data_IF_335502372219
#
_entry.id   IF_335502372219
#
_cell.length_a   1.000
_cell.length_b   1.000
_cell.length_c   1.000
_cell.angle_alpha   90.00
_cell.angle_beta   90.00
_cell.angle_gamma   90.00
#
_symmetry.space_group_name_H-M   'P 1'
#
loop_
_entity.id
_entity.type
_entity.pdbx_description
1 polymer ?
#
# COMPACT_ATOMS: atom_id res chain seq x y z
N UNK A 1 -4.77 10.58 8.90
CA UNK A 1 -4.10 9.37 8.04
C UNK A 1 -5.65 8.50 8.03
N UNK A 2 -6.02 8.15 7.34
CA UNK A 2 -7.02 6.43 7.49
C UNK A 2 -6.40 5.44 7.47
N UNK A 3 -7.25 4.32 6.84
CA UNK A 3 -7.01 2.85 6.99
C UNK A 3 -6.75 2.86 5.76
N UNK A 4 -5.30 2.27 4.76
CA UNK A 4 -5.13 1.75 3.95
C UNK A 4 -5.79 0.13 3.68
N UNK A 5 -5.97 -0.60 3.26
CA UNK A 5 -6.59 -1.89 3.22
C UNK A 5 -5.72 -2.55 1.96
N UNK A 6 -4.78 -3.34 2.49
CA UNK A 6 -3.58 -4.24 1.66
C UNK A 6 -3.58 -5.57 1.39
N UNK A 7 -3.98 -6.18 -0.05
CA UNK A 7 -4.97 -7.48 -0.23
C UNK A 7 -3.03 -7.94 -1.21
N UNK A 8 -3.20 -9.36 -1.41
CA UNK A 8 -2.44 -10.40 -2.53
C UNK A 8 -3.30 -10.60 -4.00
N UNK A 9 -3.26 -9.91 -4.73
CA UNK A 9 -3.87 -10.31 -5.97
C UNK A 9 -2.84 -10.63 -7.21
N UNK A 10 -3.09 -12.11 -7.78
CA UNK A 10 -2.15 -12.59 -9.02
C UNK A 10 -0.92 -12.22 -7.85
N UNK A 11 -0.60 -12.68 -7.11
CA UNK A 11 0.75 -12.47 -6.31
C UNK A 11 1.59 -11.79 -6.20
N UNK A 12 0.94 -10.76 -6.35
CA UNK A 12 1.29 -8.97 -6.33
C UNK A 12 0.48 -8.53 -4.77
N UNK A 13 0.90 -7.56 -4.16
CA UNK A 13 0.29 -6.57 -3.19
C UNK A 13 -0.56 -5.39 -4.01
N UNK A 14 -1.37 -5.16 -3.77
CA UNK A 14 -2.55 -4.87 -4.47
C UNK A 14 -3.00 -3.76 -2.90
N UNK A 15 -2.61 -2.36 -3.31
CA UNK A 15 -2.99 -1.74 -2.23
C UNK A 15 -4.52 -0.80 -2.39
N UNK A 16 -5.56 -0.27 -1.64
CA UNK A 16 -6.64 0.14 -1.97
C UNK A 16 -7.35 1.10 -0.85
N UNK A 17 -8.30 1.30 -0.43
CA UNK A 17 -9.13 1.97 1.14
C UNK A 17 -10.01 0.70 1.69
N UNK A 18 -10.15 0.94 2.87
CA UNK A 18 -10.90 0.39 3.53
C UNK A 18 -12.58 0.59 3.27
N UNK A 19 -13.72 -0.51 3.33
CA UNK A 19 -14.81 -0.09 3.35
C UNK A 19 -16.06 1.19 4.18
N UNK A 20 -14.89 1.29 5.15
CA UNK A 20 -15.18 2.60 6.15
C UNK A 20 -14.73 3.39 5.65
N UNK A 21 -13.56 3.40 5.46
CA UNK A 21 -12.63 4.89 4.51
C UNK A 21 -13.39 5.53 3.27
N UNK A 22 -14.29 4.76 2.34
CA UNK A 22 -15.01 4.87 1.05
C UNK A 22 -15.97 5.22 1.53
N UNK A 23 -17.02 4.45 3.06
CA UNK A 23 -18.12 5.36 3.32
C UNK A 23 -18.13 6.86 3.68
N UNK A 24 -16.55 7.51 3.57
CA UNK A 24 -16.97 8.81 4.43
C UNK A 24 -17.32 10.14 3.89
N UNK A 25 -17.52 9.71 2.21
CA UNK A 25 -18.24 10.79 1.78
C UNK A 25 -17.58 11.03 -0.10
N UNK A 26 -16.41 12.13 0.20
CA UNK A 26 -16.31 12.88 -0.86
C UNK A 26 -15.49 11.53 -1.45
N UNK A 27 -15.60 11.48 -3.20
CA UNK A 27 -14.47 10.70 -3.65
C UNK A 27 -12.79 10.99 -3.61
N UNK A 28 -12.27 9.94 -2.88
CA UNK A 28 -11.22 9.77 -2.56
C UNK A 28 -9.89 10.14 -3.93
N UNK A 29 -9.04 10.46 -4.36
CA UNK A 29 -8.47 10.90 -5.33
C UNK A 29 -6.87 10.22 -5.45
N UNK A 30 -6.34 8.82 -5.67
CA UNK A 30 -5.25 8.73 -5.37
C UNK A 30 -4.30 9.75 -6.10
N UNK A 31 -2.99 10.41 -5.50
CA UNK A 31 -2.05 11.23 -6.25
C UNK A 31 -0.90 10.26 -6.19
N UNK A 32 -0.67 9.21 -5.01
CA UNK A 32 0.92 8.45 -5.31
C UNK A 32 0.76 7.65 -4.37
N UNK A 33 1.66 6.70 -4.39
CA UNK A 33 1.69 5.37 -3.72
C UNK A 33 2.78 5.50 -2.95
N UNK A 34 3.38 5.71 -1.81
CA UNK A 34 4.88 5.18 -1.54
C UNK A 34 4.85 4.01 -0.48
N UNK A 35 6.19 3.29 -0.87
CA UNK A 35 6.06 1.95 -0.11
C UNK A 35 7.40 2.22 0.86
N UNK A 36 7.30 1.69 1.88
CA UNK A 36 8.54 1.72 2.59
C UNK A 36 9.16 0.77 3.84
N UNK A 37 9.83 0.38 4.02
CA UNK A 37 10.33 -0.62 4.94
C UNK A 37 10.68 -0.45 6.38
N UNK A 38 9.64 -0.84 6.79
CA UNK A 38 9.53 -0.52 8.36
C UNK A 38 10.40 -1.36 9.35
N UNK A 39 11.00 -2.80 8.67
CA UNK A 39 11.54 -3.34 9.52
C UNK A 39 12.86 -2.89 10.14
N UNK A 40 13.21 -1.70 9.28
CA UNK A 40 14.61 -1.14 10.10
C UNK A 40 14.70 0.26 10.72
N UNK A 41 15.31 0.76 11.06
CA UNK A 41 15.86 1.73 11.88
C UNK A 41 17.04 2.77 11.61
N UNK A 42 16.89 3.76 10.10
CA UNK A 42 15.63 4.59 10.19
C UNK A 42 14.43 3.65 8.99
N UNK A 43 13.11 4.04 8.60
CA UNK A 43 12.64 3.44 8.03
C UNK A 43 12.77 3.39 6.42
N UNK A 44 13.44 2.52 6.09
CA UNK A 44 13.82 2.93 4.26
C UNK A 44 12.65 3.19 3.71
N UNK A 45 12.66 4.00 2.51
CA UNK A 45 12.07 4.07 1.32
C UNK A 45 12.32 2.95 0.74
N UNK A 46 11.03 1.77 0.03
CA UNK A 46 11.28 1.12 -0.99
C UNK A 46 10.87 1.63 -2.45
N UNK A 47 10.03 2.22 -3.00
CA UNK A 47 9.45 2.48 -3.77
C UNK A 47 8.25 3.68 -3.71
N UNK A 48 8.00 4.24 -4.78
CA UNK A 48 7.49 5.36 -4.85
C UNK A 48 7.02 5.71 -6.52
N UNK A 49 5.42 5.74 -6.47
CA UNK A 49 4.67 6.34 -7.84
C UNK A 49 3.86 7.79 -7.87
N UNK A 50 4.17 8.44 -8.63
CA UNK A 50 3.60 9.91 -8.05
C UNK A 50 2.44 9.24 -10.07
N UNK A 51 1.12 9.19 -9.46
CA UNK A 51 0.00 9.01 -10.98
C UNK A 51 -0.06 10.45 -11.40
N UNK A 52 -0.42 10.61 -12.51
CA UNK A 52 -0.99 11.68 -13.71
C UNK A 52 -1.64 12.32 -12.79
N UNK A 53 -1.37 13.81 -12.62
CA UNK A 53 -2.71 14.33 -11.76
C UNK A 53 -3.86 14.59 -12.64
N UNK A 54 -3.45 14.68 -13.91
CA UNK A 54 -4.65 14.98 -14.77
C UNK A 54 -5.85 13.94 -14.93
N UNK A 55 -5.24 12.76 -14.65
CA UNK A 55 -6.20 10.89 -14.38
C UNK A 55 -6.10 10.52 -13.24
N UNK A 56 -6.29 11.18 -12.25
CA UNK A 56 -6.96 10.38 -10.74
C UNK A 56 -7.53 9.81 -10.76
N UNK A 57 -7.10 8.50 -10.91
CA UNK A 57 -8.44 7.24 -10.27
C UNK A 57 -8.88 7.49 -9.08
N UNK A 58 -10.43 7.20 -9.04
CA UNK A 58 -11.35 7.25 -7.74
C UNK A 58 -11.06 6.07 -7.17
N UNK A 59 -11.06 6.07 -5.78
CA UNK A 59 -10.59 5.12 -5.01
C UNK A 59 -11.62 4.29 -4.54
N UNK A 60 -11.64 3.13 -4.92
CA UNK A 60 -13.01 2.63 -3.91
C UNK A 60 -12.23 0.88 -3.02
N UNK A 61 -12.62 0.36 -2.25
CA UNK A 61 -12.47 -1.28 -1.72
C UNK A 61 -12.54 -2.20 -3.09
N UNK A 62 -13.12 -2.01 -3.89
CA UNK A 62 -13.21 -3.03 -5.36
C UNK A 62 -11.92 -2.56 -6.15
N UNK A 63 -11.32 -1.16 -6.24
CA UNK A 63 -10.37 -0.79 -7.10
C UNK A 63 -8.69 -1.67 -6.39
N UNK A 64 -7.64 -1.81 -7.62
CA UNK A 64 -6.79 -2.36 -7.37
C UNK A 64 -5.32 -1.61 -7.81
N UNK A 65 -4.63 -0.74 -6.64
CA UNK A 65 -3.04 -0.40 -6.90
C UNK A 65 -2.24 -0.89 -6.74
N UNK A 66 -1.39 -2.13 -7.94
CA UNK A 66 -0.79 -3.04 -8.02
C UNK A 66 0.80 -2.51 -7.30
N UNK A 67 1.20 -3.25 -6.69
CA UNK A 67 2.90 -3.11 -6.43
C UNK A 67 3.48 -2.71 -7.90
N UNK A 68 4.41 -1.94 -7.92
CA UNK A 68 5.47 -1.68 -9.23
C UNK A 68 4.85 -1.46 -10.36
N UNK A 69 3.52 -1.59 -10.51
CA UNK A 69 3.24 -0.58 -11.62
C UNK A 69 3.48 0.85 -11.90
N UNK A 70 3.78 1.12 -12.84
CA UNK A 70 3.55 2.77 -13.06
C UNK A 70 2.99 2.53 -14.35
N UNK A 71 1.83 3.01 -14.51
CA UNK A 71 0.79 3.26 -15.15
C UNK A 71 1.20 4.34 -16.19
N UNK A 72 0.98 4.83 -17.32
CA UNK A 72 1.19 5.53 -18.66
C UNK A 72 0.62 6.99 -18.03
N UNK A 73 1.62 7.81 -18.07
CA UNK A 73 2.20 9.13 -17.04
C UNK A 73 2.33 9.33 -15.85
N UNK A 74 2.58 8.20 -15.57
CA UNK A 74 2.86 8.15 -14.28
C UNK A 74 4.55 8.07 -14.31
N UNK A 75 5.20 8.20 -12.77
CA UNK A 75 6.46 8.92 -12.42
C UNK A 75 6.80 7.69 -11.58
N UNK A 76 7.79 6.87 -11.53
CA UNK A 76 8.49 5.95 -10.20
C UNK A 76 9.64 6.55 -9.90
N UNK A 77 9.63 6.21 -8.54
CA UNK A 77 11.46 6.09 -8.28
C UNK A 77 10.95 4.82 -7.22
N UNK A 78 12.29 3.63 -7.53
CA UNK A 78 12.95 3.56 -8.58
C UNK A 78 12.19 3.58 -9.53
N UNK A 79 12.15 3.36 -11.26
CA UNK A 79 11.56 3.15 -12.01
C UNK A 79 10.87 1.29 -12.02
N UNK A 80 11.68 0.73 -11.80
CA UNK A 80 11.50 -0.50 -11.73
C UNK A 80 11.12 -0.93 -10.19
N UNK A 81 10.10 -1.15 -9.80
CA UNK A 81 10.05 -1.39 -8.24
C UNK A 81 11.23 -2.37 -7.74
N UNK A 82 11.47 -2.60 -6.27
CA UNK A 82 12.64 -3.89 -6.17
C UNK A 82 11.28 -4.74 -5.23
N UNK A 83 11.89 -6.18 -5.30
CA UNK A 83 11.19 -7.17 -4.92
C UNK A 83 10.89 -7.16 -3.56
N UNK A 84 9.62 -7.34 -2.88
CA UNK A 84 9.51 -7.09 -1.79
C UNK A 84 9.72 -8.43 -1.11
N UNK A 85 10.83 -8.92 -0.11
CA UNK A 85 11.16 -9.77 1.13
C UNK A 85 10.34 -10.46 2.08
N UNK A 86 10.50 -11.32 2.11
CA UNK A 86 9.57 -12.40 2.95
C UNK A 86 10.00 -11.89 4.21
N UNK A 87 9.09 -12.29 5.45
CA UNK A 87 9.30 -11.73 6.81
C UNK A 87 9.38 -10.20 6.89
N UNK A 88 9.18 -9.24 5.87
CA UNK A 88 9.78 -8.02 5.99
C UNK A 88 8.27 -7.20 6.05
N UNK A 89 8.31 -6.36 7.20
CA UNK A 89 6.92 -5.09 7.42
C UNK A 89 7.44 -4.17 6.13
N UNK A 90 5.99 -3.81 5.71
CA UNK A 90 6.48 -3.16 4.38
C UNK A 90 5.13 -2.24 5.13
N UNK A 91 5.30 -0.38 5.02
CA UNK A 91 4.25 0.80 4.94
C UNK A 91 3.92 0.63 3.93
N UNK A 92 2.26 1.04 3.35
CA UNK A 92 1.95 1.81 2.30
C UNK A 92 1.38 3.09 2.56
N UNK A 93 1.58 4.19 2.16
CA UNK A 93 1.32 5.05 2.19
C UNK A 93 0.63 5.33 0.93
N UNK A 94 -0.75 5.78 0.74
CA UNK A 94 -1.55 6.24 0.07
C UNK A 94 -1.54 7.96 0.13
N UNK A 95 -1.21 8.80 -0.55
CA UNK A 95 -1.27 9.93 -0.61
C UNK A 95 -2.51 10.60 -1.58
N UNK A 96 -3.42 11.42 -0.85
CA UNK A 96 -5.03 11.34 -1.65
C UNK A 96 -4.96 13.14 -2.04
N UNK A 97 -5.45 13.55 -3.07
CA UNK A 97 -6.09 14.84 -3.25
C UNK A 97 -7.47 14.78 -2.65
N UNK A 98 -7.98 15.31 -1.52
CA UNK A 98 -9.61 15.72 -1.03
C UNK A 98 -10.24 16.17 -2.42
N UNK A 99 -11.08 15.53 -2.12
CA UNK A 99 -12.51 16.37 -3.39
C UNK A 99 -12.74 17.52 -2.62
N UNK A 100 -13.10 17.24 -1.40
CA UNK A 100 -13.35 18.70 -0.41
C UNK A 100 -12.17 18.70 0.55
N UNK A 101 -11.93 19.98 0.79
CA UNK A 101 -11.26 20.76 1.04
C UNK A 101 -11.23 20.78 2.81
N UNK A 102 -12.37 20.03 3.69
CA UNK A 102 -12.54 20.33 4.66
C UNK A 102 -11.93 18.84 5.30
N UNK A 103 -12.18 17.72 4.58
CA UNK A 103 -11.79 16.47 4.85
C UNK A 103 -10.26 16.95 5.51
N UNK A 104 -9.95 16.44 6.51
CA UNK A 104 -8.25 16.50 7.14
C UNK A 104 -7.81 15.48 6.54
N UNK A 105 -8.31 14.51 5.93
CA UNK A 105 -7.54 13.03 5.40
C UNK A 105 -7.10 13.28 4.49
N UNK A 106 -5.68 13.71 4.16
CA UNK A 106 -4.81 14.10 3.44
C UNK A 106 -3.84 11.65 2.61
N UNK A 107 -4.26 11.14 3.08
CA UNK A 107 -4.02 9.75 2.93
C UNK A 107 -4.55 8.90 3.68
N UNK A 108 -3.85 7.40 3.39
CA UNK A 108 -4.04 6.31 4.20
C UNK A 108 -3.04 5.61 4.21
N UNK A 109 -2.79 4.78 5.56
CA UNK A 109 -1.77 3.80 6.20
C UNK A 109 -2.19 2.51 6.01
N UNK A 110 -1.35 1.61 5.34
CA UNK A 110 -1.89 0.50 5.53
C UNK A 110 0.19 -0.07 5.99
N UNK A 111 -0.19 -1.64 7.15
CA UNK A 111 1.11 -2.32 6.60
C UNK A 111 1.27 -3.59 6.24
N UNK A 112 1.94 -4.46 6.21
CA UNK A 112 2.15 -5.82 5.99
C UNK A 112 2.99 -6.37 5.81
N UNK A 113 3.20 -7.59 5.89
CA UNK A 113 4.41 -8.38 5.30
C UNK A 113 3.90 -9.65 4.39
N UNK A 114 4.78 -10.26 4.58
CA UNK A 114 4.45 -11.46 2.82
C UNK A 114 5.61 -12.47 3.62
N UNK A 115 4.51 -13.46 3.80
CA UNK A 115 5.44 -15.28 4.35
C UNK A 115 5.21 -15.87 3.24
N UNK A 116 6.29 -17.20 3.55
CA UNK A 116 5.96 -18.38 2.34
C UNK A 116 4.25 -18.82 2.92
N UNK A 117 3.65 -19.45 1.94
CA UNK A 117 2.85 -20.27 1.49
C UNK A 117 2.73 -21.87 1.21
N UNK A 118 2.81 -22.09 2.45
CA UNK A 118 3.68 -23.16 3.14
C UNK A 118 2.91 -24.57 2.81
N UNK A 119 1.62 -24.46 1.81
CA UNK A 119 1.19 -25.27 1.49
C UNK A 119 1.48 -26.41 -0.05
N UNK A 120 2.12 -26.20 -0.90
CA UNK A 120 2.35 -27.39 -2.09
C UNK A 120 3.55 -26.92 -2.78
N UNK A 121 4.69 -26.18 -2.46
CA UNK A 121 6.14 -26.15 -3.11
C UNK A 121 5.71 -25.41 -4.48
N UNK A 122 4.77 -24.75 -4.86
CA UNK A 122 4.70 -23.06 -5.55
C UNK A 122 5.65 -21.89 -5.16
N UNK A 123 5.96 -21.43 -5.51
CA UNK A 123 6.23 -20.01 -4.94
C UNK A 123 5.33 -19.24 -4.28
N UNK A 124 4.09 -19.76 -3.97
CA UNK A 124 3.13 -18.99 -2.78
C UNK A 124 3.39 -17.77 -1.82
N UNK A 125 2.95 -16.84 -2.31
CA UNK A 125 3.38 -15.85 -1.09
C UNK A 125 1.99 -16.03 -0.44
N UNK A 126 1.59 -15.09 0.82
CA UNK A 126 0.84 -15.01 1.65
C UNK A 126 1.26 -13.46 2.09
N UNK A 127 -0.53 -12.92 2.52
CA UNK A 127 0.23 -11.33 2.51
C UNK A 127 -0.75 -11.49 3.84
N UNK A 128 -0.09 -11.06 4.99
CA UNK A 128 -0.06 -10.63 6.23
C UNK A 128 -0.65 -9.14 6.29
N UNK A 129 -1.73 -8.99 6.39
CA UNK A 129 -2.00 -7.31 7.25
C UNK A 129 -1.39 -7.40 8.52
N UNK A 130 -0.78 -6.03 8.78
CA UNK A 130 -0.69 -5.41 10.14
C UNK A 130 -1.03 -4.44 10.69
N UNK A 131 -1.40 -4.53 12.24
CA UNK A 131 -2.12 -3.34 12.05
C UNK A 131 -1.42 -2.13 12.53
N UNK A 132 -1.93 -1.00 11.54
CA UNK A 132 -1.26 0.33 11.23
C UNK A 132 -0.63 0.64 12.54
N UNK A 133 -1.13 1.40 13.96
CA UNK A 133 -0.93 1.67 15.14
C UNK A 133 0.17 0.79 16.15
N UNK A 134 0.77 -0.76 15.78
CA UNK A 134 1.73 -1.38 16.05
C UNK A 134 3.06 -0.68 16.32
N UNK A 135 3.87 -1.72 17.25
CA UNK A 135 5.43 -1.33 16.88
C UNK A 135 6.12 -2.36 16.51
N UNK A 136 5.36 -2.55 15.03
CA UNK A 136 5.35 -4.76 14.85
C UNK A 136 6.88 -5.03 14.36
N UNK A 137 8.08 -3.86 14.51
CA UNK A 137 9.09 -4.34 14.19
C UNK A 137 9.92 -5.18 15.46
N UNK A 138 8.94 -5.03 16.26
CA UNK A 138 8.95 -5.69 17.72
C UNK A 138 8.03 -7.13 17.70
N UNK A 139 7.14 -7.32 17.57
CA UNK A 139 6.06 -8.42 17.94
C UNK A 139 5.96 -9.74 16.57
N UNK A 140 7.07 -9.86 16.18
CA UNK A 140 7.08 -11.18 15.18
C UNK A 140 6.25 -11.84 14.50
N UNK A 141 4.89 -11.09 14.13
CA UNK A 141 3.56 -11.13 13.20
C UNK A 141 4.06 -11.46 11.63
N UNK A 142 5.39 -11.28 11.37
CA UNK A 142 5.96 -12.15 10.38
C UNK A 142 6.93 -12.84 10.21
N UNK A 143 7.44 -13.84 11.35
CA UNK A 143 8.27 -14.58 11.21
C UNK A 143 7.67 -15.77 11.45
#
# INVERSE_FOLDING_TARGET
MGDADVRLQDGQPCFTITPKEAARGPAIRLQSVSINDASTTPVGNVWWVMLDQKRLATMSPASCVPYGQTPEGATAKPAVAPDLQLGRVYEVHLNTRPSDSSDPTRGYLGKFCLMADGADGTNGRKLVQVKADSREWTEGVCR
#
